data_IF_776186632370
#
_entry.id   IF_776186632370
#
_cell.length_a   1.000
_cell.length_b   1.000
_cell.length_c   1.000
_cell.angle_alpha   90.00
_cell.angle_beta   90.00
_cell.angle_gamma   90.00
#
_symmetry.space_group_name_H-M   'P 1'
#
loop_
_entity.id
_entity.type
_entity.pdbx_description
1 polymer ?
#
# COMPACT_ATOMS: atom_id res chain seq x y z
N UNK A 1 11.29 -33.80 -4.10
CA UNK A 1 9.65 -33.32 -3.92
C UNK A 1 9.39 -32.22 -3.36
N UNK A 2 8.81 -31.42 -3.60
CA UNK A 2 8.83 -30.41 -2.85
C UNK A 2 7.61 -31.02 -1.94
N UNK A 3 6.85 -30.29 -0.74
CA UNK A 3 6.44 -30.58 0.57
C UNK A 3 4.70 -31.09 -0.05
N UNK A 4 4.30 -29.50 -0.84
CA UNK A 4 2.83 -29.45 -0.98
C UNK A 4 2.75 -29.64 -2.55
N UNK A 5 3.97 -30.24 -3.03
CA UNK A 5 3.50 -30.80 -5.01
C UNK A 5 2.51 -31.63 -4.80
N UNK A 6 1.64 -31.22 -5.89
CA UNK A 6 0.68 -31.82 -6.10
C UNK A 6 -0.73 -31.19 -4.97
N UNK A 7 -0.69 -29.99 -4.51
CA UNK A 7 -1.92 -29.28 -3.59
C UNK A 7 -2.39 -28.22 -4.41
N UNK A 8 -2.95 -27.52 -4.02
CA UNK A 8 -3.66 -26.38 -4.68
C UNK A 8 -3.59 -25.38 -4.01
N UNK A 9 -3.17 -24.21 -4.11
CA UNK A 9 -3.82 -22.75 -3.14
C UNK A 9 -4.45 -21.95 -3.90
N UNK A 10 -5.17 -20.98 -3.31
CA UNK A 10 -5.95 -20.02 -4.10
C UNK A 10 -5.71 -18.84 -3.22
N UNK A 11 -5.55 -17.83 -4.16
CA UNK A 11 -5.06 -16.06 -3.75
C UNK A 11 -6.40 -15.33 -4.13
N UNK A 12 -6.98 -14.39 -3.16
CA UNK A 12 -8.08 -13.64 -3.67
C UNK A 12 -7.32 -12.25 -3.60
N UNK A 13 -7.57 -11.27 -4.45
CA UNK A 13 -6.23 -10.38 -4.64
C UNK A 13 -5.39 -10.53 -5.42
N UNK A 14 -4.98 -9.45 -6.33
CA UNK A 14 -3.75 -10.26 -7.18
C UNK A 14 -2.99 -8.88 -7.34
N UNK A 15 -2.63 -8.08 -6.27
CA UNK A 15 -1.88 -6.96 -5.65
C UNK A 15 -0.56 -7.45 -5.59
N UNK A 16 0.27 -6.48 -4.23
CA UNK A 16 1.32 -6.46 -4.63
C UNK A 16 1.47 -8.04 -3.31
N UNK A 17 0.46 -7.91 -2.14
CA UNK A 17 0.99 -8.56 -1.24
C UNK A 17 -0.27 -10.11 -1.84
N UNK A 18 -0.85 -10.31 -2.36
CA UNK A 18 -1.27 -11.67 -2.90
C UNK A 18 -0.16 -11.92 -3.96
N UNK A 19 0.64 -11.30 -4.92
CA UNK A 19 1.59 -11.56 -5.75
C UNK A 19 2.16 -12.45 -5.13
N UNK A 20 2.99 -11.80 -3.76
CA UNK A 20 4.18 -12.07 -2.97
C UNK A 20 3.85 -13.57 -2.53
N UNK A 21 2.53 -13.68 -1.64
CA UNK A 21 2.39 -14.61 -1.30
C UNK A 21 2.36 -15.69 -2.24
N UNK A 22 1.68 -15.90 -3.77
CA UNK A 22 1.64 -16.30 -4.87
C UNK A 22 2.73 -17.20 -5.38
N UNK A 23 3.48 -16.66 -5.59
CA UNK A 23 4.97 -16.14 -5.76
C UNK A 23 5.95 -17.45 -4.80
N UNK A 24 5.31 -17.21 -3.43
CA UNK A 24 6.05 -18.06 -2.69
C UNK A 24 5.41 -18.90 -2.83
N UNK A 25 4.12 -19.61 -2.68
CA UNK A 25 3.50 -20.89 -2.67
C UNK A 25 4.06 -21.49 -3.78
N UNK A 26 4.40 -20.99 -4.97
CA UNK A 26 4.51 -21.59 -6.34
C UNK A 26 6.09 -22.11 -5.86
N UNK A 27 6.78 -21.93 -4.98
CA UNK A 27 8.55 -22.20 -4.32
C UNK A 27 8.10 -23.48 -3.88
N UNK A 28 7.02 -23.53 -2.88
CA UNK A 28 6.79 -24.84 -2.01
C UNK A 28 6.18 -25.54 -3.36
N UNK A 29 6.20 -25.44 -3.89
CA UNK A 29 5.29 -26.62 -5.19
C UNK A 29 3.96 -26.62 -5.53
N UNK A 30 3.07 -25.57 -4.78
CA UNK A 30 1.86 -25.37 -4.14
C UNK A 30 1.59 -25.10 -6.39
N UNK A 31 0.20 -25.42 -6.55
CA UNK A 31 -0.71 -24.90 -8.00
C UNK A 31 -1.33 -23.92 -7.54
N UNK A 32 -0.54 -22.85 -7.80
CA UNK A 32 -1.31 -22.02 -7.59
C UNK A 32 -2.66 -20.67 -8.56
N UNK A 33 -3.58 -20.28 -8.05
CA UNK A 33 -4.41 -19.31 -8.86
C UNK A 33 -4.36 -18.04 -8.18
N UNK A 34 -4.37 -17.13 -8.67
CA UNK A 34 -4.66 -15.44 -7.91
C UNK A 34 -5.87 -15.12 -9.01
N UNK A 35 -6.56 -14.70 -8.32
CA UNK A 35 -7.85 -13.99 -8.63
C UNK A 35 -8.30 -12.52 -8.18
N UNK A 36 -8.32 -11.74 -9.40
CA UNK A 36 -8.45 -10.54 -9.15
C UNK A 36 -9.24 -10.00 -9.63
N UNK A 37 -10.31 -8.89 -8.84
CA UNK A 37 -11.73 -8.42 -9.09
C UNK A 37 -11.68 -7.30 -10.33
N UNK A 38 -10.75 -6.96 -10.91
CA UNK A 38 -10.74 -5.85 -11.99
C UNK A 38 -10.64 -6.47 -13.32
N UNK A 39 -11.12 -6.36 -13.97
CA UNK A 39 -11.37 -6.85 -15.31
C UNK A 39 -10.46 -6.96 -16.11
N UNK A 40 -9.55 -5.60 -15.76
CA UNK A 40 -8.05 -5.03 -16.70
C UNK A 40 -6.91 -4.75 -15.75
N UNK A 41 -5.63 -4.89 -16.39
CA UNK A 41 -4.54 -4.84 -15.57
C UNK A 41 -4.82 -3.63 -14.24
N UNK A 42 -4.04 -3.85 -13.22
CA UNK A 42 -4.15 -2.56 -12.42
C UNK A 42 -3.32 -1.76 -12.87
N UNK A 43 -4.15 -0.50 -12.98
CA UNK A 43 -3.19 0.82 -12.78
C UNK A 43 -2.94 1.25 -11.17
N UNK A 44 -1.83 1.66 -11.56
CA UNK A 44 -1.56 2.47 -10.20
C UNK A 44 -1.61 3.59 -10.22
N UNK A 45 -1.98 4.40 -10.90
CA UNK A 45 -2.43 5.68 -10.74
C UNK A 45 -1.46 7.01 -9.91
N UNK A 46 -0.14 6.62 -10.78
CA UNK A 46 1.03 7.38 -10.11
C UNK A 46 0.71 7.04 -8.66
N UNK A 47 1.15 6.45 -7.67
CA UNK A 47 1.16 5.90 -6.46
C UNK A 47 2.43 5.96 -6.08
N UNK A 48 3.37 6.50 -5.47
CA UNK A 48 4.26 6.30 -5.27
C UNK A 48 4.57 5.05 -3.69
N UNK A 49 5.66 4.39 -3.90
CA UNK A 49 5.85 3.19 -2.60
C UNK A 49 7.58 3.76 -2.22
N UNK A 50 7.49 3.44 -1.20
CA UNK A 50 8.75 3.47 -0.36
C UNK A 50 9.03 2.38 -0.10
N UNK A 51 10.03 1.35 -0.40
CA UNK A 51 10.40 0.40 -0.88
C UNK A 51 11.56 -0.18 0.63
N UNK A 52 10.84 -1.07 1.37
CA UNK A 52 11.63 -1.20 2.60
C UNK A 52 11.98 -3.09 2.32
N UNK A 53 12.66 -3.42 3.09
CA UNK A 53 13.37 -4.62 3.17
C UNK A 53 12.20 -6.05 2.28
N UNK A 54 11.27 -6.40 3.43
CA UNK A 54 10.45 -7.23 3.10
C UNK A 54 9.89 -6.94 1.98
N UNK A 55 9.57 -5.71 1.45
CA UNK A 55 9.00 -5.31 -0.05
C UNK A 55 9.65 -5.76 -1.10
N UNK A 56 11.18 -5.84 -0.92
CA UNK A 56 11.79 -5.81 -2.17
C UNK A 56 12.73 -7.69 -1.99
N UNK A 57 11.93 -7.91 -0.80
CA UNK A 57 13.00 -9.46 -0.66
C UNK A 57 12.76 -10.62 -1.81
N UNK A 58 11.44 -10.68 -2.11
CA UNK A 58 11.48 -11.39 -3.45
C UNK A 58 12.70 -10.93 -4.54
N UNK A 59 12.75 -9.91 -4.74
CA UNK A 59 13.19 -9.60 -5.87
C UNK A 59 14.89 -9.54 -5.73
N UNK A 60 15.03 -9.97 -4.37
CA UNK A 60 16.61 -9.96 -3.93
C UNK A 60 17.05 -11.00 -3.90
N UNK A 61 15.68 -12.40 -3.26
CA UNK A 61 16.00 -13.13 -3.17
C UNK A 61 15.72 -15.01 -4.05
N UNK A 62 14.43 -14.45 -5.43
CA UNK A 62 13.90 -15.62 -5.88
C UNK A 62 13.91 -15.05 -7.31
N UNK A 63 14.02 -13.90 -7.57
CA UNK A 63 13.62 -13.38 -8.94
C UNK A 63 14.96 -13.72 -9.84
N UNK A 64 14.44 -13.77 -10.99
CA UNK A 64 15.49 -13.12 -12.11
C UNK A 64 16.03 -11.73 -12.32
N UNK A 65 14.98 -10.65 -12.19
CA UNK A 65 14.72 -9.45 -12.19
C UNK A 65 15.67 -8.64 -10.64
N UNK A 66 16.46 -7.60 -11.49
CA UNK A 66 17.07 -6.78 -10.24
C UNK A 66 16.22 -5.91 -9.80
N UNK A 67 16.61 -5.75 -7.88
CA UNK A 67 15.73 -4.69 -7.41
C UNK A 67 15.77 -3.15 -8.29
N UNK A 68 17.09 -3.04 -8.83
CA UNK A 68 16.96 -1.17 -9.54
C UNK A 68 16.09 -1.31 -10.66
N UNK A 69 15.76 -2.17 -11.14
CA UNK A 69 15.43 -2.19 -12.36
C UNK A 69 13.80 -1.82 -12.27
N UNK A 70 13.22 -2.07 -10.74
CA UNK A 70 12.07 -1.65 -10.66
C UNK A 70 12.00 -0.14 -9.65
N UNK A 71 13.02 0.30 -9.48
CA UNK A 71 12.96 1.25 -8.27
C UNK A 71 14.11 2.56 -8.65
N UNK A 72 14.05 3.52 -7.87
CA UNK A 72 14.97 4.93 -7.97
C UNK A 72 15.17 4.92 -6.74
N UNK A 73 16.29 5.97 -6.35
CA UNK A 73 17.03 6.41 -4.72
C UNK A 73 16.78 7.53 -4.34
N UNK A 74 16.88 8.09 -3.16
CA UNK A 74 17.40 9.36 -2.67
C UNK A 74 17.70 9.28 -1.84
N UNK A 75 19.25 10.30 -1.68
CA UNK A 75 20.26 10.21 -0.39
C UNK A 75 19.50 10.65 0.62
N UNK A 76 18.39 11.46 1.08
CA UNK A 76 18.19 12.56 1.68
C UNK A 76 16.95 12.38 2.08
N UNK A 77 16.56 12.79 3.62
CA UNK A 77 15.06 12.75 4.09
C UNK A 77 15.27 14.24 4.67
N UNK A 78 14.46 14.75 4.58
CA UNK A 78 14.55 16.83 4.40
C UNK A 78 13.39 17.11 5.13
N UNK A 79 13.10 18.22 5.47
CA UNK A 79 11.79 18.95 5.79
C UNK A 79 12.41 20.71 5.20
N UNK A 80 11.43 21.04 4.58
CA UNK A 80 11.11 22.45 4.06
C UNK A 80 10.06 23.14 4.80
N UNK A 81 10.10 24.63 4.69
CA UNK A 81 9.36 25.49 5.53
C UNK A 81 9.43 26.86 4.03
N UNK A 82 8.65 27.70 5.14
CA UNK A 82 8.15 28.94 4.10
C UNK A 82 9.37 29.15 3.36
N UNK A 83 9.23 30.01 1.53
CA UNK A 83 10.24 30.23 0.98
C UNK A 83 11.12 29.15 0.70
N UNK A 84 10.84 27.60 1.06
CA UNK A 84 11.53 26.40 0.34
C UNK A 84 12.86 26.43 1.08
N UNK A 85 12.72 26.77 2.51
CA UNK A 85 14.04 27.00 3.38
C UNK A 85 14.03 25.53 4.36
N UNK A 86 15.38 24.84 3.96
CA UNK A 86 15.70 23.71 4.52
C UNK A 86 15.67 23.49 5.71
N UNK A 87 15.12 23.13 7.09
CA UNK A 87 15.46 23.45 8.27
C UNK A 87 15.68 21.73 9.19
N UNK A 88 15.83 21.12 8.39
CA UNK A 88 16.31 19.05 8.78
C UNK A 88 16.36 18.15 7.63
N UNK A 89 18.06 17.92 7.57
CA UNK A 89 18.02 17.02 6.83
C UNK A 89 18.70 16.09 7.35
N UNK A 90 18.60 15.00 7.10
CA UNK A 90 19.16 13.12 7.25
C UNK A 90 19.63 12.88 5.86
N UNK A 91 21.16 12.30 6.11
CA UNK A 91 22.00 11.56 4.97
C UNK A 91 21.35 10.12 5.38
N UNK A 92 20.56 9.94 4.77
CA UNK A 92 19.75 8.40 4.54
C UNK A 92 19.11 7.85 2.99
N UNK A 93 19.53 6.75 3.04
CA UNK A 93 18.69 6.12 1.29
C UNK A 93 17.82 5.44 1.54
N UNK A 94 16.88 6.03 0.50
CA UNK A 94 15.65 5.18 0.60
C UNK A 94 15.45 4.75 -0.86
N UNK A 95 15.11 3.44 -1.15
CA UNK A 95 14.46 3.04 -2.66
C UNK A 95 13.09 3.44 -2.35
N UNK A 96 12.88 4.11 -3.77
CA UNK A 96 11.18 3.99 -3.62
C UNK A 96 10.65 3.94 -5.07
N UNK A 97 9.51 3.26 -5.36
CA UNK A 97 8.92 3.28 -6.68
C UNK A 97 7.59 3.70 -7.32
N UNK A 98 6.65 3.36 -8.18
CA UNK A 98 5.55 3.20 -8.34
C UNK A 98 4.80 2.26 -7.83
N UNK A 99 3.87 2.16 -7.73
CA UNK A 99 2.84 0.85 -6.98
C UNK A 99 2.93 0.54 -9.08
N UNK A 100 2.25 0.84 -9.53
CA UNK A 100 2.25 0.07 -11.24
C UNK A 100 3.33 -0.73 -11.64
N UNK A 101 5.00 0.12 -11.82
CA UNK A 101 6.00 -0.45 -11.77
C UNK A 101 6.42 -1.46 -10.72
N UNK A 102 6.17 -1.89 -9.55
CA UNK A 102 6.19 -2.85 -8.88
C UNK A 102 5.52 -4.05 -8.93
N UNK A 103 4.14 -3.69 -9.34
CA UNK A 103 3.05 -4.45 -9.77
C UNK A 103 3.41 -5.28 -10.92
N UNK A 104 3.99 -4.62 -12.26
CA UNK A 104 4.20 -5.33 -13.08
C UNK A 104 5.15 -6.12 -13.43
N UNK A 105 5.84 -5.91 -12.08
CA UNK A 105 7.24 -6.62 -12.14
C UNK A 105 7.13 -7.73 -11.31
N UNK A 106 5.90 -7.66 -10.33
CA UNK A 106 5.71 -9.24 -10.10
C UNK A 106 4.49 -9.89 -10.63
N UNK A 107 4.04 -9.64 -11.51
CA UNK A 107 2.91 -10.06 -12.32
C UNK A 107 3.83 -10.88 -13.59
N UNK A 108 5.05 -10.00 -14.02
CA UNK A 108 5.78 -10.89 -14.77
C UNK A 108 6.39 -11.80 -14.57
N UNK A 109 6.90 -12.37 -13.01
CA UNK A 109 7.70 -13.37 -12.54
C UNK A 109 6.67 -14.48 -12.38
N UNK A 110 5.72 -13.68 -12.32
CA UNK A 110 4.60 -14.76 -11.47
C UNK A 110 3.48 -15.24 -13.28
N UNK A 111 3.80 -14.92 -13.75
CA UNK A 111 2.95 -15.27 -15.41
C UNK A 111 2.01 -14.82 -15.39
N UNK A 112 1.14 -15.19 -16.78
CA UNK A 112 -0.68 -14.10 -16.12
C UNK A 112 -1.39 -15.74 -16.73
N UNK A 113 -0.94 -17.05 -16.84
CA UNK A 113 -1.67 -17.96 -17.09
C UNK A 113 -2.66 -18.48 -15.99
N UNK A 114 -2.30 -18.11 -14.74
CA UNK A 114 -3.13 -18.69 -13.68
C UNK A 114 -2.96 -17.28 -12.70
N UNK A 115 -3.05 -16.11 -14.01
CA UNK A 115 -3.47 -14.68 -13.17
C UNK A 115 -5.37 -14.66 -13.86
N UNK A 116 -6.18 -15.10 -12.94
CA UNK A 116 -7.61 -14.45 -13.53
C UNK A 116 -8.22 -12.95 -13.38
N UNK A 117 -8.46 -12.45 -13.95
CA UNK A 117 -9.25 -10.96 -13.81
C UNK A 117 -10.46 -10.78 -13.91
N UNK A 118 -11.37 -10.56 -13.42
CA UNK A 118 -12.83 -9.50 -13.14
C UNK A 118 -13.41 -10.90 -11.99
N UNK A 119 -12.54 -11.80 -11.83
CA UNK A 119 -12.96 -12.84 -10.81
C UNK A 119 -13.38 -11.86 -9.35
N UNK A 120 -14.27 -12.01 -8.36
CA UNK A 120 -14.44 -10.99 -7.00
C UNK A 120 -14.69 -12.34 -6.23
N UNK A 121 -13.94 -12.79 -5.70
CA UNK A 121 -14.31 -13.96 -4.52
C UNK A 121 -14.94 -13.45 -3.56
N UNK A 122 -16.46 -13.73 -3.50
CA UNK A 122 -17.56 -13.20 -2.39
C UNK A 122 -17.57 -13.80 -1.16
N UNK A 123 -16.76 -15.02 -0.95
CA UNK A 123 -17.16 -15.79 0.45
C UNK A 123 -16.34 -17.32 0.07
N UNK A 124 -16.32 -17.68 1.28
CA UNK A 124 -16.00 -19.57 0.94
C UNK A 124 -16.46 -20.42 1.92
N UNK A 125 -16.22 -21.64 2.16
CA UNK A 125 -16.81 -22.63 2.78
C UNK A 125 -15.56 -23.71 2.70
N UNK A 126 -15.30 -24.33 4.05
CA UNK A 126 -14.49 -25.42 4.53
C UNK A 126 -14.69 -26.15 5.10
N UNK A 127 -14.27 -27.67 5.07
CA UNK A 127 -14.65 -28.75 5.98
C UNK A 127 -12.99 -28.79 6.16
N UNK A 128 -12.52 -30.31 6.94
CA UNK A 128 -11.24 -30.61 7.13
C UNK A 128 -10.28 -30.63 6.35
N UNK A 129 -10.52 -30.94 4.92
CA UNK A 129 -9.50 -31.18 4.07
C UNK A 129 -9.43 -29.86 2.94
N UNK A 130 -10.40 -29.42 2.79
CA UNK A 130 -10.30 -28.16 2.22
C UNK A 130 -11.18 -26.95 2.09
N UNK A 131 -11.07 -25.96 1.37
CA UNK A 131 -11.86 -24.53 1.07
C UNK A 131 -12.08 -24.26 0.16
N UNK A 132 -13.53 -24.20 0.11
CA UNK A 132 -14.22 -23.95 -1.63
C UNK A 132 -14.38 -21.85 -1.52
N UNK A 133 -13.87 -21.59 -2.35
CA UNK A 133 -14.18 -20.12 -2.84
C UNK A 133 -15.12 -20.18 -3.54
N UNK A 134 -16.33 -19.40 -3.46
CA UNK A 134 -17.16 -18.97 -4.26
C UNK A 134 -17.21 -17.25 -5.30
N UNK A 135 -17.47 -17.54 -5.75
CA UNK A 135 -17.51 -16.29 -6.91
C UNK A 135 -18.92 -15.49 -7.51
N UNK A 136 -19.23 -13.74 -7.36
CA UNK A 136 -19.99 -13.34 -7.97
C UNK A 136 -20.16 -14.12 -9.47
N UNK A 137 -19.65 -14.14 -9.93
CA UNK A 137 -19.69 -15.21 -11.31
C UNK A 137 -20.39 -16.62 -11.18
N UNK A 138 -20.75 -17.24 -9.99
CA UNK A 138 -21.37 -17.90 -9.57
C UNK A 138 -20.14 -19.57 -9.58
N UNK A 139 -18.64 -18.92 -10.13
CA UNK A 139 -17.37 -19.65 -10.15
C UNK A 139 -17.51 -20.38 -8.47
N UNK A 140 -16.75 -21.42 -8.84
CA UNK A 140 -16.60 -22.11 -7.31
C UNK A 140 -14.93 -22.60 -7.74
N UNK A 141 -14.33 -22.58 -6.56
CA UNK A 141 -12.86 -22.72 -6.85
C UNK A 141 -12.19 -23.60 -5.39
N UNK A 142 -11.90 -24.80 -5.61
CA UNK A 142 -11.38 -25.81 -4.18
C UNK A 142 -9.90 -26.03 -4.32
N UNK A 143 -9.53 -26.05 -3.27
CA UNK A 143 -8.22 -25.45 -3.08
C UNK A 143 -7.96 -25.98 -0.96
N UNK A 144 -6.43 -26.66 -1.51
CA UNK A 144 -5.77 -26.87 0.07
C UNK A 144 -5.71 -25.73 1.35
N UNK A 145 -4.90 -24.46 0.42
CA UNK A 145 -4.81 -23.74 1.30
C UNK A 145 -5.86 -22.55 0.54
N UNK A 146 -6.19 -21.66 1.12
CA UNK A 146 -6.61 -19.94 0.63
C UNK A 146 -5.92 -18.84 1.03
N UNK A 147 -5.58 -17.98 0.62
CA UNK A 147 -4.79 -16.51 0.85
C UNK A 147 -5.83 -15.41 0.35
N UNK A 148 -6.09 -15.20 1.60
CA UNK A 148 -7.17 -13.57 1.15
C UNK A 148 -6.55 -12.42 0.93
N UNK A 149 -5.99 -11.66 0.07
CA UNK A 149 -5.11 -10.48 -0.33
C UNK A 149 -6.12 -9.45 -0.63
N UNK A 150 -7.48 -8.86 -0.48
CA UNK A 150 -8.58 -8.51 -1.29
C UNK A 150 -8.48 -7.09 -0.33
N UNK A 151 -7.73 -6.32 0.25
CA UNK A 151 -7.01 -5.38 0.70
C UNK A 151 -8.08 -4.42 1.62
N UNK A 152 -8.27 -3.57 1.89
CA UNK A 152 -8.91 -3.00 3.07
C UNK A 152 -10.19 -2.86 3.19
N UNK A 153 -10.76 -2.82 2.05
CA UNK A 153 -12.45 -3.46 2.05
C UNK A 153 -12.88 -4.98 1.82
N UNK A 154 -12.05 -5.31 2.33
CA UNK A 154 -12.06 -7.43 2.01
C UNK A 154 -13.28 -7.52 2.88
N UNK A 155 -14.06 -8.33 2.25
CA UNK A 155 -15.55 -8.71 2.13
C UNK A 155 -15.65 -10.05 2.98
N UNK A 156 -14.32 -10.67 2.57
CA UNK A 156 -13.93 -11.96 3.86
C UNK A 156 -13.57 -11.99 4.77
N UNK A 157 -12.96 -10.85 4.76
CA UNK A 157 -12.72 -10.47 6.01
C UNK A 157 -13.42 -10.85 7.31
N UNK A 158 -14.73 -10.31 7.03
CA UNK A 158 -15.82 -10.57 8.34
C UNK A 158 -16.08 -11.81 8.20
N UNK A 159 -15.82 -12.95 7.82
CA UNK A 159 -16.25 -14.82 7.77
C UNK A 159 -15.54 -15.22 8.50
N UNK A 160 -13.84 -14.54 8.83
CA UNK A 160 -12.67 -14.80 9.88
C UNK A 160 -12.96 -14.43 10.83
N UNK A 161 -13.32 -12.80 11.04
CA UNK A 161 -13.20 -11.88 11.90
C UNK A 161 -14.59 -11.07 12.12
N UNK A 162 -15.57 -11.43 12.58
CA UNK A 162 -16.73 -10.52 12.24
C UNK A 162 -17.05 -9.29 12.73
N UNK A 163 -16.23 -8.88 14.19
CA UNK A 163 -16.33 -7.60 14.13
C UNK A 163 -15.34 -6.71 14.35
N UNK A 164 -14.19 -7.04 13.44
CA UNK A 164 -13.60 -5.85 12.73
C UNK A 164 -14.07 -4.92 12.12
N UNK A 165 -13.88 -3.76 12.60
CA UNK A 165 -14.56 -2.23 12.09
C UNK A 165 -13.31 -1.60 11.00
N UNK A 166 -13.68 -0.58 9.98
CA UNK A 166 -13.06 0.43 9.21
C UNK A 166 -13.10 1.45 10.22
N UNK A 167 -12.35 1.95 10.89
CA UNK A 167 -12.30 3.22 11.48
C UNK A 167 -11.46 4.50 10.71
N UNK A 168 -12.18 5.54 11.13
CA UNK A 168 -12.06 6.89 9.92
C UNK A 168 -10.77 7.21 10.84
N UNK A 169 -9.64 7.90 10.06
CA UNK A 169 -8.86 8.17 10.37
C UNK A 169 -8.70 9.95 11.16
N UNK A 170 -9.98 10.66 10.83
CA UNK A 170 -10.01 11.78 10.66
C UNK A 170 -9.78 12.92 9.40
N UNK A 171 -9.10 12.31 8.48
CA UNK A 171 -8.02 13.05 6.99
C UNK A 171 -8.65 12.27 6.26
N UNK A 172 -7.94 12.45 4.93
CA UNK A 172 -7.68 12.20 3.80
C UNK A 172 -6.32 12.39 3.03
N UNK A 173 -5.62 11.86 2.34
CA UNK A 173 -4.60 12.21 1.57
C UNK A 173 -4.85 12.41 -0.32
N UNK A 174 -4.52 13.63 -0.48
CA UNK A 174 -4.75 13.88 -1.83
C UNK A 174 -3.41 13.30 -2.07
N UNK A 175 -3.02 12.83 -3.83
CA UNK A 175 -2.79 12.37 -4.05
C UNK A 175 -2.38 12.88 -5.41
N UNK A 176 -1.41 12.84 -6.01
CA UNK A 176 -1.03 13.00 -7.25
C UNK A 176 0.74 12.73 -7.74
N UNK A 177 0.96 13.26 -9.14
CA UNK A 177 2.56 13.00 -9.61
C UNK A 177 2.30 14.20 -11.13
N UNK A 178 3.80 14.68 -10.86
CA UNK A 178 4.36 15.37 -12.07
C UNK A 178 4.86 14.76 -12.39
N UNK A 179 5.40 15.13 -13.70
CA UNK A 179 6.36 15.11 -14.63
C UNK A 179 7.73 15.85 -14.26
N UNK A 180 9.15 14.87 -13.59
CA UNK A 180 10.14 15.63 -13.26
C UNK A 180 10.38 16.89 -14.60
N UNK A 181 10.37 16.84 -15.86
CA UNK A 181 10.28 17.29 -16.53
C UNK A 181 9.67 19.28 -17.03
N UNK A 182 8.84 18.72 -15.61
CA UNK A 182 7.20 19.95 -16.11
C UNK A 182 7.65 21.20 -14.76
N UNK A 183 8.60 20.72 -13.93
CA UNK A 183 8.98 21.25 -12.48
C UNK A 183 10.17 22.67 -13.17
N UNK A 184 9.59 23.57 -12.07
CA UNK A 184 10.63 24.61 -12.03
C UNK A 184 11.84 24.04 -11.94
N UNK A 185 13.00 24.56 -12.04
CA UNK A 185 14.54 23.97 -11.96
C UNK A 185 14.75 24.39 -10.43
N UNK A 186 14.43 25.07 -9.92
CA UNK A 186 14.76 25.39 -7.82
C UNK A 186 13.67 24.38 -7.28
N UNK A 187 11.96 23.95 -8.09
CA UNK A 187 11.67 22.73 -7.26
C UNK A 187 12.43 21.76 -7.26
N UNK A 188 12.57 20.99 -8.99
CA UNK A 188 13.39 20.15 -9.15
C UNK A 188 14.68 20.02 -8.44
N UNK A 189 15.34 21.32 -8.33
CA UNK A 189 17.16 20.82 -7.39
C UNK A 189 16.38 20.64 -6.04
N UNK A 190 15.08 20.73 -5.06
CA UNK A 190 14.97 20.22 -3.94
C UNK A 190 15.03 19.43 -3.79
N UNK A 191 14.02 18.44 -4.43
CA UNK A 191 13.21 17.43 -4.27
C UNK A 191 13.95 16.34 -4.74
N UNK A 192 14.37 16.20 -6.18
CA UNK A 192 15.18 15.17 -7.33
C UNK A 192 15.65 14.20 -6.96
N UNK A 193 16.71 14.39 -5.49
CA UNK A 193 17.64 13.74 -4.58
C UNK A 193 17.15 13.25 -2.94
N UNK A 194 15.49 14.13 -2.85
CA UNK A 194 15.20 13.62 -1.13
C UNK A 194 14.19 13.44 -0.83
N UNK A 195 13.44 12.02 -0.15
CA UNK A 195 12.02 11.81 0.16
C UNK A 195 11.69 13.80 1.48
N UNK A 196 11.43 14.60 0.55
CA UNK A 196 10.68 15.93 1.32
C UNK A 196 9.15 16.26 2.27
N UNK A 197 9.61 16.28 3.27
CA UNK A 197 8.41 17.29 3.58
C UNK A 197 8.13 18.57 3.91
N UNK A 198 7.08 18.53 4.41
CA UNK A 198 6.45 20.17 4.38
C UNK A 198 5.27 19.89 5.46
N UNK A 199 5.85 20.33 6.58
CA UNK A 199 5.11 20.25 8.09
C UNK A 199 4.62 21.74 8.45
N UNK A 200 3.33 21.47 8.44
CA UNK A 200 2.13 22.95 8.81
C UNK A 200 1.39 22.12 9.66
N UNK A 201 0.60 23.70 10.29
CA UNK A 201 -0.15 23.17 11.70
C UNK A 201 -1.43 22.32 11.07
N UNK A 202 -1.69 21.18 11.78
CA UNK A 202 -2.86 20.13 11.73
C UNK A 202 -2.45 19.70 10.01
N UNK A 203 -1.59 19.22 9.47
CA UNK A 203 -1.33 18.86 7.84
C UNK A 203 0.18 18.64 7.68
N UNK A 204 0.43 17.70 6.93
CA UNK A 204 2.06 17.20 6.27
C UNK A 204 1.69 16.78 4.52
N UNK A 205 2.44 17.19 4.02
CA UNK A 205 2.82 17.06 2.69
C UNK A 205 4.09 16.19 2.58
N UNK A 206 4.21 15.05 2.22
CA UNK A 206 5.24 14.43 1.62
C UNK A 206 5.39 14.08 0.28
N UNK A 207 7.26 14.53 -0.32
CA UNK A 207 7.16 14.32 -1.62
C UNK A 207 8.53 13.84 -2.17
N UNK A 208 8.88 13.19 -3.08
CA UNK A 208 9.99 12.04 -3.70
C UNK A 208 9.54 11.28 -4.95
N UNK A 209 10.70 11.45 -5.44
CA UNK A 209 10.71 11.03 -7.00
C UNK A 209 10.28 9.33 -7.17
N UNK A 210 9.85 9.05 -7.96
CA UNK A 210 9.39 7.95 -8.58
C UNK A 210 9.88 7.06 -10.20
N UNK A 211 9.78 6.11 -10.23
CA UNK A 211 9.94 5.49 -12.02
C UNK A 211 8.92 6.04 -12.64
N UNK A 212 8.53 6.66 -14.08
CA UNK A 212 7.80 6.87 -14.40
C UNK A 212 7.88 5.39 -15.52
N UNK A 213 6.91 5.67 -16.66
CA UNK A 213 6.71 4.33 -17.36
C UNK A 213 8.14 4.33 -18.51
N UNK A 214 8.63 6.11 -18.62
CA UNK A 214 9.88 5.87 -19.50
C UNK A 214 11.13 5.60 -18.61
N UNK A 215 11.23 5.58 -17.29
CA UNK A 215 12.20 4.75 -16.58
C UNK A 215 12.31 5.47 -15.00
N UNK A 216 13.73 4.96 -14.87
CA UNK A 216 13.61 5.12 -13.19
C UNK A 216 15.08 6.97 -12.91
N UNK A 217 15.70 6.86 -14.48
CA UNK A 217 16.63 7.87 -14.45
C UNK A 217 16.08 9.42 -14.21
N UNK A 218 16.90 9.83 -14.01
CA UNK A 218 16.66 11.62 -13.69
C UNK A 218 15.86 12.44 -15.13
N UNK A 219 14.96 12.94 -14.95
CA UNK A 219 14.07 13.68 -16.10
C UNK A 219 13.39 12.80 -16.60
N UNK A 220 13.11 11.25 -16.13
CA UNK A 220 12.30 10.20 -16.63
C UNK A 220 11.24 10.20 -15.98
N UNK A 221 11.28 10.23 -14.40
CA UNK A 221 10.82 10.41 -13.03
C UNK A 221 9.57 11.28 -13.20
N UNK A 222 8.55 10.81 -12.29
CA UNK A 222 7.65 11.49 -11.45
C UNK A 222 8.02 11.62 -10.10
N UNK A 223 7.63 13.06 -10.00
CA UNK A 223 7.61 13.81 -8.40
C UNK A 223 6.07 13.05 -7.92
N UNK A 224 5.73 12.42 -6.79
CA UNK A 224 4.63 11.95 -6.33
C UNK A 224 4.80 12.80 -4.98
N UNK A 225 3.27 13.21 -4.40
CA UNK A 225 2.78 13.44 -3.06
C UNK A 225 2.13 12.94 -2.46
N UNK A 226 1.68 13.12 -1.07
CA UNK A 226 1.11 12.67 -0.67
C UNK A 226 0.48 13.78 0.59
N UNK A 227 -0.53 15.00 0.39
CA UNK A 227 -1.02 15.70 0.93
C UNK A 227 -2.15 15.21 1.88
N UNK A 228 -1.88 15.56 2.91
CA UNK A 228 -2.71 15.38 4.36
C UNK A 228 -3.72 15.96 5.20
N UNK A 229 -4.94 16.17 4.69
CA UNK A 229 -5.76 17.02 4.80
C UNK A 229 -7.11 16.40 5.88
N UNK A 230 -7.34 17.26 7.23
CA UNK A 230 -8.02 17.30 8.20
C UNK A 230 -10.34 16.79 7.32
N UNK A 231 -10.90 16.40 7.54
CA UNK A 231 -12.06 16.67 6.40
C UNK A 231 -12.87 15.96 7.89
N UNK A 232 -13.88 16.58 8.55
CA UNK A 232 -14.72 15.59 9.52
C UNK A 232 -15.47 14.31 8.91
N UNK A 233 -15.79 13.53 9.55
CA UNK A 233 -16.90 12.48 9.05
C UNK A 233 -18.50 13.27 9.01
N UNK A 234 -18.96 12.31 8.23
CA UNK A 234 -20.29 12.25 7.71
C UNK A 234 -20.23 13.16 6.95
N UNK A 235 -21.39 14.25 6.91
CA UNK A 235 -21.68 14.82 5.33
C UNK A 235 -20.54 15.10 4.33
N UNK A 236 -19.68 16.19 5.62
CA UNK A 236 -18.60 16.77 4.50
C UNK A 236 -17.47 16.19 3.96
N UNK A 237 -17.31 14.69 4.24
CA UNK A 237 -16.71 13.91 3.71
C UNK A 237 -17.61 12.78 3.31
N UNK A 238 -18.75 12.48 2.83
CA UNK A 238 -19.46 11.88 2.05
C UNK A 238 -19.64 12.82 0.77
N UNK A 239 -20.18 13.89 0.96
CA UNK A 239 -19.97 14.93 0.11
C UNK A 239 -18.46 14.63 -1.12
N UNK A 240 -17.89 15.11 0.28
CA UNK A 240 -15.89 14.91 -0.49
C UNK A 240 -15.23 13.53 -1.58
N UNK A 241 -16.40 12.17 -1.41
CA UNK A 241 -15.95 11.02 -1.52
C UNK A 241 -16.62 10.76 -3.05
N UNK A 242 -18.28 11.20 -2.94
CA UNK A 242 -18.85 11.56 -3.95
C UNK A 242 -18.33 12.04 -5.08
N UNK A 243 -18.19 11.19 -6.59
CA UNK A 243 -17.44 11.33 -7.53
C UNK A 243 -17.88 12.14 -8.46
N UNK A 244 -17.38 12.53 -9.58
CA UNK A 244 -18.83 13.23 -11.21
C UNK A 244 -19.52 13.08 -11.62
N UNK A 245 -19.79 11.32 -11.63
CA UNK A 245 -20.90 10.49 -11.80
C UNK A 245 -21.87 10.52 -10.55
N UNK A 246 -22.07 11.14 -9.29
CA UNK A 246 -22.58 11.16 -8.30
C UNK A 246 -22.59 9.27 -6.94
N UNK A 247 -21.81 8.71 -7.23
CA UNK A 247 -21.27 7.55 -6.80
C UNK A 247 -20.26 7.98 -5.54
N UNK A 248 -20.63 7.84 -4.61
CA UNK A 248 -19.49 7.75 -3.31
C UNK A 248 -18.57 6.38 -3.01
N UNK A 249 -17.40 7.35 -3.19
CA UNK A 249 -16.35 6.42 -3.19
C UNK A 249 -16.14 6.07 -1.33
N UNK A 250 -15.77 4.73 -1.64
CA UNK A 250 -15.65 3.88 0.04
C UNK A 250 -14.10 4.38 0.55
N UNK A 251 -13.21 4.27 -0.61
CA UNK A 251 -11.44 4.27 -0.24
C UNK A 251 -10.92 5.51 -0.64
N UNK A 252 -11.61 5.73 -1.70
CA UNK A 252 -10.82 7.00 -2.98
C UNK A 252 -11.74 7.13 -3.66
N UNK A 253 -11.52 8.13 -4.57
CA UNK A 253 -12.21 8.96 -5.88
C UNK A 253 -10.98 9.06 -6.33
N UNK A 254 -10.97 8.51 -7.68
CA UNK A 254 -9.85 7.94 -8.89
C UNK A 254 -9.23 9.60 -9.16
N UNK A 255 -8.42 9.49 -10.16
CA UNK A 255 -7.60 10.38 -11.00
C UNK A 255 -8.94 10.68 -12.11
N UNK A 256 -9.23 12.10 -12.36
CA UNK A 256 -10.16 12.79 -13.28
C UNK A 256 -11.92 12.67 -12.94
N UNK A 257 -12.32 11.72 -11.53
CA UNK A 257 -13.14 11.41 -11.04
C UNK A 257 -13.75 12.41 -9.72
N UNK A 258 -12.71 13.13 -9.17
CA UNK A 258 -12.94 13.99 -7.57
C UNK A 258 -13.35 15.34 -8.40
N UNK A 259 -14.78 15.67 -7.79
CA UNK A 259 -15.14 17.08 -8.04
C UNK A 259 -14.26 18.44 -8.70
N UNK A 260 -14.81 18.99 -9.28
CA UNK A 260 -13.94 20.27 -9.59
C UNK A 260 -13.50 21.10 -8.60
N UNK A 261 -14.96 21.48 -8.02
CA UNK A 261 -14.57 22.88 -6.53
C UNK A 261 -13.44 21.99 -5.76
N UNK A 262 -13.45 20.22 -5.77
CA UNK A 262 -12.50 19.97 -4.72
C UNK A 262 -10.82 20.34 -5.17
N UNK A 263 -10.69 20.18 -6.17
CA UNK A 263 -9.45 20.14 -6.92
C UNK A 263 -9.30 22.04 -6.98
N UNK A 264 -10.02 22.58 -7.47
CA UNK A 264 -10.06 24.16 -7.43
C UNK A 264 -9.86 24.49 -5.52
N UNK A 265 -10.32 24.07 -5.00
CA UNK A 265 -10.14 24.12 -3.17
C UNK A 265 -8.50 23.83 -2.89
N UNK A 266 -8.26 22.50 -3.08
CA UNK A 266 -6.73 21.80 -3.38
C UNK A 266 -5.56 22.69 -3.78
N UNK A 267 -6.23 23.26 -5.05
CA UNK A 267 -4.86 24.34 -5.28
C UNK A 267 -4.87 25.48 -4.56
N UNK A 268 -6.37 25.66 -4.45
CA UNK A 268 -5.50 27.46 -3.74
C UNK A 268 -5.36 27.23 -2.17
N UNK A 269 -5.52 26.06 -1.94
CA UNK A 269 -4.96 25.76 -0.64
C UNK A 269 -3.88 25.51 -0.46
N UNK A 270 -3.56 24.55 -1.69
CA UNK A 270 -1.85 24.37 -1.57
C UNK A 270 -1.07 25.79 -2.00
N UNK A 271 -1.26 26.85 -2.56
CA UNK A 271 -0.44 27.80 -2.75
C UNK A 271 -0.71 28.53 -1.64
N UNK A 272 -1.41 29.07 -0.56
CA UNK A 272 -1.75 29.44 0.61
C UNK A 272 -1.06 28.65 1.58
N UNK A 273 -0.65 27.78 1.84
CA UNK A 273 -0.25 26.98 2.75
C UNK A 273 0.62 26.44 2.73
N UNK A 274 1.75 25.58 1.76
CA UNK A 274 2.67 24.89 1.56
C UNK A 274 3.40 25.63 1.04
N UNK A 275 4.93 25.34 1.23
CA UNK A 275 5.97 25.62 0.76
C UNK A 275 5.92 25.97 -0.66
N UNK A 276 6.64 26.81 -1.04
CA UNK A 276 6.53 26.88 -2.71
C UNK A 276 7.19 25.60 -3.84
N UNK A 277 8.17 25.11 -3.50
CA UNK A 277 7.97 23.99 -4.52
C UNK A 277 7.21 22.49 -4.01
N UNK A 278 6.51 22.78 -2.70
CA UNK A 278 5.27 21.52 -2.35
C UNK A 278 4.10 22.09 -2.97
N UNK A 279 3.72 23.24 -3.45
CA UNK A 279 2.43 24.40 -3.52
C UNK A 279 2.35 24.15 -5.52
N UNK A 280 3.65 24.27 -5.80
CA UNK A 280 3.84 23.78 -6.86
C UNK A 280 4.10 22.48 -7.85
N UNK A 281 4.26 21.39 -6.91
CA UNK A 281 3.68 20.09 -7.20
C UNK A 281 2.62 19.45 -7.33
N UNK A 282 1.46 20.69 -5.98
CA UNK A 282 0.49 20.15 -6.36
C UNK A 282 -1.02 21.40 -7.31
N UNK A 283 -0.38 22.53 -7.39
CA UNK A 283 -0.71 22.98 -8.39
C UNK A 283 -0.94 22.70 -9.89
N UNK A 284 0.42 21.83 -10.24
CA UNK A 284 1.28 20.92 -11.28
C UNK A 284 0.33 19.78 -11.44
N UNK A 285 -0.47 18.98 -10.82
CA UNK A 285 -0.88 18.06 -10.99
C UNK A 285 -2.75 18.39 -11.50
N UNK A 286 -1.95 17.38 -12.86
CA UNK A 286 -3.07 16.97 -13.76
C UNK A 286 -4.18 16.60 -13.34
N UNK A 287 -4.25 15.29 -13.04
CA UNK A 287 -5.18 14.47 -12.03
C UNK A 287 -5.47 14.14 -10.73
N UNK A 288 -5.54 15.32 -9.87
CA UNK A 288 -5.17 14.64 -8.60
C UNK A 288 -6.44 13.43 -7.99
N UNK A 289 -6.59 12.86 -7.27
CA UNK A 289 -6.77 12.06 -6.57
C UNK A 289 -6.96 12.10 -5.07
N UNK A 290 -7.98 11.42 -4.59
CA UNK A 290 -8.33 11.50 -3.22
C UNK A 290 -8.37 10.13 -2.50
N UNK A 291 -7.51 10.01 -1.29
CA UNK A 291 -7.56 8.29 -0.86
C UNK A 291 -8.03 8.67 0.99
N UNK A 292 -8.74 8.08 1.27
CA UNK A 292 -9.27 8.00 2.28
C UNK A 292 -8.47 7.11 3.62
N UNK A 293 -8.39 7.44 4.70
CA UNK A 293 -7.09 7.26 5.73
C UNK A 293 -8.06 6.23 6.40
N UNK A 294 -8.18 4.82 6.56
CA UNK A 294 -8.91 3.98 7.29
C UNK A 294 -7.64 3.41 7.97
N UNK A 295 -8.12 3.23 9.85
CA UNK A 295 -7.24 2.16 10.76
C UNK A 295 -8.31 1.06 10.39
N UNK A 296 -7.62 -0.46 10.25
CA UNK A 296 -8.54 -1.73 10.24
C UNK A 296 -7.50 -2.78 10.99
N UNK A 297 -8.02 -3.20 11.79
CA UNK A 297 -7.12 -4.56 12.58
C UNK A 297 -7.93 -5.79 12.95
N UNK A 298 -7.71 -7.31 12.12
CA UNK A 298 -8.07 -8.19 12.43
C UNK A 298 -7.42 -8.44 13.93
N UNK A 299 -8.16 -8.98 14.84
CA UNK A 299 -7.55 -9.99 16.06
C UNK A 299 -7.79 -11.42 15.58
N UNK A 300 -7.78 -12.00 14.70
CA UNK A 300 -8.28 -12.93 13.77
C UNK A 300 -7.27 -13.26 12.49
N UNK A 301 -6.45 -13.61 11.52
CA UNK A 301 -6.12 -13.73 10.45
C UNK A 301 -5.74 -15.08 9.68
N UNK A 302 -6.55 -16.36 10.40
CA UNK A 302 -6.78 -17.21 10.55
C UNK A 302 -7.72 -18.57 10.86
N UNK A 303 -8.46 -19.02 9.73
CA UNK A 303 -9.54 -20.24 10.16
C UNK A 303 -9.43 -21.40 9.25
N UNK A 304 -9.16 -22.12 9.93
CA UNK A 304 -8.59 -23.91 9.42
C UNK A 304 -7.52 -23.41 8.14
N UNK A 305 -7.98 -23.61 6.91
CA UNK A 305 -7.42 -23.80 6.05
C UNK A 305 -7.22 -22.10 5.19
N UNK A 306 -7.49 -20.87 5.63
CA UNK A 306 -7.62 -19.95 5.23
C UNK A 306 -7.02 -18.75 5.94
N UNK A 307 -6.27 -18.04 4.88
CA UNK A 307 -4.90 -16.77 6.03
C UNK A 307 -5.37 -15.75 5.25
N UNK A 308 -5.32 -14.36 6.03
CA UNK A 308 -5.40 -13.40 5.81
C UNK A 308 -4.59 -12.36 6.08
N UNK A 309 -4.14 -11.48 4.51
CA UNK A 309 -2.72 -10.87 5.19
C UNK A 309 -3.08 -9.70 4.32
N UNK A 310 -2.07 -8.52 4.80
CA UNK A 310 -2.11 -7.24 4.24
C UNK A 310 -2.86 -6.36 4.74
N UNK A 311 -2.95 -5.54 3.92
CA UNK A 311 -4.53 -4.57 3.95
C UNK A 311 -5.98 -5.18 4.58
N UNK A 312 -6.06 -6.13 3.94
CA UNK A 312 -7.53 -7.46 4.38
C UNK A 312 -7.00 -7.60 5.89
N UNK A 313 -6.26 -7.84 6.45
CA UNK A 313 -5.95 -7.83 7.89
C UNK A 313 -5.66 -6.42 8.93
N UNK A 314 -5.02 -6.06 8.12
CA UNK A 314 -4.92 -4.95 8.31
C UNK A 314 -4.41 -3.70 7.86
N UNK A 315 -5.32 -2.84 7.78
CA UNK A 315 -5.32 -1.10 7.22
C UNK A 315 -4.67 -0.55 7.98
N UNK A 316 -3.54 -0.11 7.67
CA UNK A 316 -2.48 1.22 8.28
C UNK A 316 -2.83 2.16 8.04
N UNK A 317 -2.63 3.28 8.57
CA UNK A 317 -1.93 4.95 8.37
C UNK A 317 -0.54 4.82 7.60
N UNK A 318 -0.51 5.59 6.07
CA UNK A 318 0.48 5.44 5.08
C UNK A 318 2.08 6.35 5.92
N UNK A 319 1.90 6.90 7.25
CA UNK A 319 2.66 7.39 7.89
C UNK A 319 4.48 6.79 7.87
N UNK A 320 4.03 5.44 8.52
CA UNK A 320 5.33 4.37 7.94
C UNK A 320 5.79 4.14 6.70
N UNK A 321 5.14 4.40 5.68
CA UNK A 321 5.03 3.69 4.13
C UNK A 321 5.87 2.34 4.85
N UNK A 322 4.59 1.26 5.26
CA UNK A 322 5.01 0.14 6.06
C UNK A 322 3.84 -0.95 5.08
N UNK A 323 2.95 -0.06 4.46
CA UNK A 323 1.84 -1.31 4.13
C UNK A 323 2.08 -2.33 3.16
N UNK A 324 2.75 -2.08 2.48
CA UNK A 324 3.10 -3.16 0.88
C UNK A 324 4.21 -4.00 2.16
N UNK A 325 5.25 -3.55 3.03
CA UNK A 325 6.14 -4.24 3.67
C UNK A 325 5.69 -4.88 4.83
N UNK A 326 4.14 -5.14 5.05
CA UNK A 326 3.25 -5.66 5.90
C UNK A 326 2.42 -6.87 5.21
N UNK A 327 2.41 -6.35 4.06
CA UNK A 327 1.85 -7.39 3.41
C UNK A 327 2.88 -8.54 2.79
N UNK A 328 3.95 -8.65 2.37
CA UNK A 328 4.89 -9.14 1.77
C UNK A 328 5.27 -10.12 3.28
N UNK A 329 5.73 -9.17 4.50
CA UNK A 329 6.53 -9.90 5.68
C UNK A 329 5.10 -10.95 5.82
N UNK A 330 3.67 -10.86 6.00
CA UNK A 330 2.54 -11.60 6.09
C UNK A 330 2.82 -13.17 5.30
N UNK A 331 3.27 -12.63 3.78
CA UNK A 331 3.41 -13.63 3.28
C UNK A 331 4.65 -14.43 3.62
N UNK A 332 6.03 -13.83 3.56
CA UNK A 332 6.60 -14.96 3.68
C UNK A 332 6.96 -15.31 5.24
N UNK A 333 6.45 -14.79 6.71
CA UNK A 333 6.21 -15.52 7.35
C UNK A 333 5.27 -16.94 7.46
N UNK A 334 3.97 -16.69 6.55
CA UNK A 334 3.58 -17.35 5.98
C UNK A 334 4.01 -19.13 5.47
N UNK A 335 4.64 -18.57 4.46
CA UNK A 335 5.57 -19.42 3.70
C UNK A 335 6.72 -20.20 4.31
N UNK A 336 7.55 -19.47 5.48
CA UNK A 336 8.30 -20.02 6.26
C UNK A 336 7.45 -21.28 7.43
N UNK A 337 6.17 -21.13 8.18
CA UNK A 337 5.33 -21.14 8.77
C UNK A 337 5.02 -22.89 7.74
N UNK A 338 4.72 -22.46 6.77
CA UNK A 338 4.16 -23.80 6.03
C UNK A 338 5.49 -24.79 5.87
N UNK A 339 6.57 -24.40 5.56
CA UNK A 339 7.71 -25.24 5.41
C UNK A 339 7.97 -26.07 6.27
N UNK A 340 7.96 -25.55 7.75
CA UNK A 340 7.91 -26.37 9.07
C UNK A 340 7.08 -27.02 9.67
N UNK A 341 5.67 -27.35 9.24
CA UNK A 341 4.83 -28.08 9.36
C UNK A 341 4.48 -28.94 8.62
N UNK A 342 5.81 -29.10 7.49
CA UNK A 342 5.64 -30.58 6.87
C UNK A 342 4.39 -30.79 6.05
N UNK A 343 3.60 -30.06 5.47
CA UNK A 343 2.01 -30.41 4.69
C UNK A 343 1.18 -30.16 5.66
N UNK A 344 1.16 -29.99 7.09
CA UNK A 344 0.16 -29.22 7.47
C UNK A 344 -0.32 -28.29 7.56
N UNK A 345 -0.96 -27.68 6.56
CA UNK A 345 -1.71 -26.19 6.51
C UNK A 345 -2.36 -25.55 7.82
N UNK A 346 -3.68 -26.22 8.59
CA UNK A 346 -3.68 -25.85 9.80
C UNK A 346 -2.89 -25.19 10.74
N UNK A 347 -1.85 -26.24 11.12
CA UNK A 347 -0.30 -26.14 12.00
C UNK A 347 0.13 -25.02 11.43
N UNK A 348 0.27 -24.78 10.17
CA UNK A 348 0.77 -23.93 9.50
C UNK A 348 0.47 -22.28 9.79
N UNK A 349 -1.09 -22.35 9.82
CA UNK A 349 -1.61 -21.27 10.14
C UNK A 349 -1.58 -20.86 11.80
N UNK A 350 -1.78 -22.02 12.45
CA UNK A 350 -1.59 -21.24 14.31
C UNK A 350 -0.43 -20.76 14.28
N UNK A 351 0.89 -21.12 14.32
CA UNK A 351 1.51 -20.53 14.06
C UNK A 351 2.46 -19.58 13.35
N UNK A 352 1.82 -19.42 12.70
CA UNK A 352 1.94 -18.18 11.74
C UNK A 352 1.24 -17.37 12.34
N UNK A 353 0.21 -17.21 12.67
CA UNK A 353 -1.12 -15.72 13.25
C UNK A 353 -0.46 -15.40 14.30
N UNK A 354 -0.06 -15.47 15.64
CA UNK A 354 0.25 -14.56 16.73
C UNK A 354 1.13 -13.49 16.43
N UNK A 355 2.71 -13.89 15.33
CA UNK A 355 3.36 -12.86 15.18
C UNK A 355 3.44 -11.88 13.96
N UNK A 356 2.24 -12.46 13.40
CA UNK A 356 1.51 -11.09 12.35
C UNK A 356 0.87 -10.31 13.27
N UNK A 357 -0.18 -10.87 13.61
CA UNK A 357 -0.86 -9.85 14.76
C UNK A 357 -0.53 -9.30 15.71
N UNK A 358 0.88 -9.86 16.34
CA UNK A 358 1.64 -8.62 17.56
C UNK A 358 2.32 -7.50 16.30
N UNK A 359 2.89 -7.76 14.81
CA UNK A 359 3.63 -6.74 14.17
C UNK A 359 1.90 -5.58 13.44
N UNK A 360 0.90 -6.61 13.21
CA UNK A 360 0.06 -5.62 12.93
C UNK A 360 -0.73 -4.80 14.35
N UNK A 361 -0.08 -4.75 15.15
CA UNK A 361 -0.77 -4.35 16.44
C UNK A 361 0.26 -2.75 16.81
N UNK A 362 1.82 -3.49 16.38
CA UNK A 362 2.93 -2.65 15.94
C UNK A 362 2.66 -1.67 15.42
N UNK A 363 2.36 -1.95 14.44
CA UNK A 363 2.51 -0.85 13.48
C UNK A 363 1.35 0.04 13.24
N UNK A 364 0.24 -0.48 14.25
CA UNK A 364 -0.95 0.49 13.69
C UNK A 364 -1.11 1.09 14.94
N UNK A 365 -0.14 1.01 16.58
CA UNK A 365 -0.20 1.82 17.24
C UNK A 365 0.92 2.94 16.91
N UNK A 366 2.09 2.66 16.09
CA UNK A 366 3.01 3.22 15.64
C UNK A 366 2.31 4.29 14.73
N UNK A 367 1.66 4.09 13.86
CA UNK A 367 1.11 4.91 12.72
C UNK A 367 -0.17 5.96 12.81
N UNK A 368 -0.28 5.49 13.86
CA UNK A 368 -1.91 6.50 14.82
C UNK A 368 -1.10 7.69 15.44
N UNK A 369 0.30 7.16 16.19
CA UNK A 369 0.60 8.33 16.75
C UNK A 369 1.69 9.27 15.84
N UNK A 370 2.27 8.80 14.91
CA UNK A 370 2.63 9.49 13.75
C UNK A 370 1.50 10.18 13.56
N UNK A 371 0.39 9.48 12.56
CA UNK A 371 -1.53 10.69 12.69
C UNK A 371 -1.09 11.67 13.37
N UNK A 372 -1.26 11.48 14.83
CA UNK A 372 -1.60 12.35 15.37
C UNK A 372 -0.77 13.72 16.02
N UNK A 373 0.68 13.33 15.80
CA UNK A 373 1.45 14.62 15.85
C UNK A 373 1.13 15.20 14.66
N UNK A 374 1.30 14.56 13.44
CA UNK A 374 1.08 15.53 12.20
C UNK A 374 -0.55 16.32 11.80
N UNK A 375 -1.46 15.76 12.28
CA UNK A 375 -3.09 16.39 11.93
C UNK A 375 -3.57 17.05 13.09
N UNK A 376 -3.38 16.33 14.64
CA UNK A 376 -4.09 16.94 15.11
C UNK A 376 -3.36 18.18 16.67
N UNK A 377 -2.60 17.22 16.56
CA UNK A 377 -1.36 17.59 18.19
C UNK A 377 -0.57 18.57 17.54
N UNK A 378 0.22 18.38 16.47
CA UNK A 378 1.54 19.46 16.19
C UNK A 378 2.45 19.32 16.80
N UNK A 379 2.58 18.48 16.94
CA UNK A 379 3.95 17.73 17.67
C UNK A 379 4.90 17.11 16.68
N UNK A 380 4.85 16.75 15.37
CA UNK A 380 5.66 16.19 14.43
C UNK A 380 6.70 17.36 14.48
N UNK A 381 7.95 16.76 14.94
CA UNK A 381 9.36 17.29 15.36
C UNK A 381 10.18 16.83 13.86
N UNK A 382 11.02 18.25 12.81
CA UNK A 382 11.88 18.10 12.17
C UNK A 382 12.74 16.77 12.60
N UNK A 383 13.33 15.71 12.22
CA UNK A 383 14.35 15.08 12.43
C UNK A 383 13.72 14.15 14.02
N UNK A 384 13.05 14.24 14.39
CA UNK A 384 12.67 12.77 14.82
C UNK A 384 12.91 12.22 14.68
N UNK A 385 13.88 10.59 15.42
CA UNK A 385 13.60 9.89 14.80
C UNK A 385 12.84 8.25 15.09
N UNK A 386 11.68 8.71 16.03
CA UNK A 386 10.26 8.11 15.56
C UNK A 386 9.70 8.33 14.71
N UNK A 387 9.55 9.18 14.15
CA UNK A 387 9.05 9.73 13.07
C UNK A 387 9.57 8.66 11.61
N UNK A 388 10.49 8.26 11.37
CA UNK A 388 11.24 7.53 10.81
C UNK A 388 10.76 6.50 9.94
N UNK A 389 10.56 5.68 8.44
CA UNK A 389 9.93 4.57 8.15
C UNK A 389 10.51 3.71 8.66
N UNK A 390 9.75 2.71 8.62
CA UNK A 390 9.75 0.91 9.22
C UNK A 390 8.59 0.11 9.53
N UNK A 391 8.75 -0.90 8.90
CA UNK A 391 7.57 -1.96 9.79
C UNK A 391 8.24 -2.58 11.29
N UNK A 392 9.30 -2.50 11.22
CA UNK A 392 9.83 -3.07 13.02
C UNK A 392 9.63 -2.04 13.73
N UNK A 393 9.71 -1.01 13.35
CA UNK A 393 10.55 0.54 14.15
C UNK A 393 10.53 1.35 13.28
N UNK A 394 11.15 2.20 13.75
CA UNK A 394 11.66 3.37 13.27
C UNK A 394 13.25 3.20 12.61
N UNK A 395 13.28 3.82 10.95
CA UNK A 395 14.19 3.12 10.25
C UNK A 395 14.36 1.66 10.78
N UNK A 396 13.74 0.64 10.79
CA UNK A 396 13.80 -0.67 10.93
C UNK A 396 12.98 -1.96 10.18
#
# INVERSE_FOLDING_TARGET
MSTYSGSRAVVIGGSIGGLTAALLLQDLGFEVDVFERTASDLDGRGGGIVLQPDTLRWFRERSSQRPEDVSTTTDWVQYIEDGNRIVDRDARSWAHTSWGTFYRALLADFGREHYHLGEFGCGFEQDEDSVTVRFVSGRREKASLVVIADGVTSVNRARIDPDVTLDYSGYIGWRGTVDESQLSAETAGILRNAITYNIIPHSQITMYPIPSERGAGAGDRLMNYVWYRNVPAGPDLDEMLTDKRGFQGKVSVHPHQVQDRYVDEMRDAAARLLAPAAAELVTSTDAPFIQVVWDSRASKMASGRVALIGDAACGARPHAAAGTAKAAADAWALSEALTASSGNVPEALEKWEPGQLELSNNLLTRVKAMGERSQFANTWTPGDKDLRFGLYGPGR
#
